data_IF_416165945264
#
_entry.id   IF_416165945264
#
_cell.length_a   1.000
_cell.length_b   1.000
_cell.length_c   1.000
_cell.angle_alpha   90.00
_cell.angle_beta   90.00
_cell.angle_gamma   90.00
#
_symmetry.space_group_name_H-M   'P 1'
#
loop_
_entity.id
_entity.type
_entity.pdbx_description
1 polymer ?
#
# COMPACT_ATOMS: atom_id res chain seq x y z
N UNK A 1 -10.41 19.16 -54.65
CA UNK A 1 -10.78 17.79 -54.03
C UNK A 1 -9.99 17.50 -52.93
N UNK A 2 -8.67 17.97 -52.86
CA UNK A 2 -7.85 18.26 -51.66
C UNK A 2 -8.46 18.36 -50.70
N UNK A 3 -9.65 19.64 -50.24
CA UNK A 3 -10.18 20.30 -48.98
C UNK A 3 -11.23 19.66 -49.07
N UNK A 4 -11.73 18.77 -49.75
CA UNK A 4 -12.65 17.86 -49.12
C UNK A 4 -12.45 16.52 -48.30
N UNK A 5 -10.90 16.17 -49.08
CA UNK A 5 -10.11 14.80 -48.52
C UNK A 5 -9.69 15.09 -47.09
N UNK A 6 -9.04 16.30 -46.97
CA UNK A 6 -8.62 17.33 -45.66
C UNK A 6 -10.15 17.15 -44.61
N UNK A 7 -10.96 17.39 -44.57
CA UNK A 7 -12.18 17.69 -44.34
C UNK A 7 -12.77 16.29 -43.92
N UNK A 8 -12.34 15.32 -44.38
CA UNK A 8 -13.21 13.85 -44.42
C UNK A 8 -12.43 13.28 -43.32
N UNK A 9 -10.79 13.56 -43.60
CA UNK A 9 -9.70 13.17 -42.80
C UNK A 9 -9.81 13.23 -41.01
N UNK A 10 -10.46 14.73 -40.83
CA UNK A 10 -10.44 15.30 -39.69
C UNK A 10 -11.67 14.76 -39.39
N UNK A 11 -12.69 14.78 -39.64
CA UNK A 11 -13.90 14.35 -39.23
C UNK A 11 -13.58 12.67 -38.92
N UNK A 12 -13.26 11.70 -39.42
CA UNK A 12 -12.57 10.25 -39.04
C UNK A 12 -11.53 10.99 -37.82
N UNK A 13 -11.02 11.58 -37.50
CA UNK A 13 -9.90 11.59 -36.59
C UNK A 13 -10.69 12.04 -35.55
N UNK A 14 -11.27 13.14 -35.31
CA UNK A 14 -12.30 13.26 -34.65
C UNK A 14 -13.39 12.22 -34.01
N UNK A 15 -13.69 11.71 -34.83
CA UNK A 15 -14.72 10.60 -34.60
C UNK A 15 -14.05 9.45 -33.50
N UNK A 16 -12.68 9.03 -34.15
CA UNK A 16 -12.09 8.22 -33.41
C UNK A 16 -11.55 8.90 -32.23
N UNK A 17 -11.28 9.79 -31.86
CA UNK A 17 -11.07 10.41 -30.15
C UNK A 17 -12.26 10.43 -29.38
N UNK A 18 -13.33 10.43 -29.97
CA UNK A 18 -14.75 10.59 -29.22
C UNK A 18 -14.81 9.06 -28.79
N UNK A 19 -14.45 7.98 -29.75
CA UNK A 19 -14.92 6.96 -29.03
C UNK A 19 -13.55 6.12 -28.51
N UNK A 20 -12.31 6.60 -28.54
CA UNK A 20 -11.52 6.16 -27.24
C UNK A 20 -11.52 7.17 -26.23
N UNK A 21 -12.21 7.97 -25.91
CA UNK A 21 -12.78 8.59 -24.33
C UNK A 21 -13.75 7.43 -24.13
N UNK A 22 -14.84 7.67 -25.19
CA UNK A 22 -16.16 6.84 -24.67
C UNK A 22 -15.86 5.15 -23.84
N UNK A 23 -14.12 4.78 -24.38
CA UNK A 23 -13.86 3.59 -24.00
C UNK A 23 -13.07 3.63 -23.20
N UNK A 24 -12.29 4.67 -22.44
CA UNK A 24 -11.33 4.79 -21.50
C UNK A 24 -12.30 4.80 -20.67
N UNK A 25 -13.57 6.04 -20.57
CA UNK A 25 -15.00 6.36 -19.92
C UNK A 25 -15.14 4.74 -19.10
N UNK A 26 -15.39 4.37 -19.85
CA UNK A 26 -16.30 3.23 -19.46
C UNK A 26 -15.25 1.89 -18.69
N UNK A 27 -14.26 2.24 -19.34
CA UNK A 27 -13.14 1.23 -18.64
C UNK A 27 -12.94 1.80 -17.23
N UNK A 28 -12.50 3.39 -17.01
CA UNK A 28 -12.73 4.04 -15.51
C UNK A 28 -14.40 3.54 -15.00
N UNK A 29 -15.14 3.67 -15.48
CA UNK A 29 -16.42 3.33 -14.80
C UNK A 29 -16.30 1.79 -14.14
N UNK A 30 -16.09 0.78 -15.08
CA UNK A 30 -15.88 -0.82 -14.54
C UNK A 30 -15.40 -0.68 -13.56
N UNK A 31 -13.76 0.21 -13.73
CA UNK A 31 -12.85 0.15 -12.22
C UNK A 31 -12.98 0.61 -11.17
N UNK A 32 -13.99 2.10 -11.15
CA UNK A 32 -14.50 2.90 -10.22
C UNK A 32 -16.20 1.64 -9.48
N UNK A 33 -16.80 1.27 -10.77
CA UNK A 33 -17.92 0.23 -9.99
C UNK A 33 -17.27 -0.97 -8.95
N UNK A 34 -15.83 -1.52 -9.84
CA UNK A 34 -15.42 -2.89 -8.78
C UNK A 34 -14.89 -1.93 -7.78
N UNK A 35 -14.83 -1.05 -7.47
CA UNK A 35 -14.31 -0.05 -6.06
C UNK A 35 -15.48 0.61 -5.51
N UNK A 36 -16.60 0.38 -5.90
CA UNK A 36 -17.69 1.11 -5.42
C UNK A 36 -18.82 0.50 -5.13
N UNK A 37 -19.13 -1.14 -5.93
CA UNK A 37 -19.96 -2.23 -5.91
C UNK A 37 -20.14 -2.62 -4.90
N UNK A 38 -20.90 -2.24 -3.82
CA UNK A 38 -21.52 -3.24 -2.85
C UNK A 38 -20.89 -3.75 -1.98
N UNK A 39 -21.26 -3.59 -0.70
CA UNK A 39 -20.45 -4.15 0.43
C UNK A 39 -20.28 -5.38 0.76
N UNK A 40 -19.92 -6.10 -0.59
CA UNK A 40 -18.85 -6.98 0.30
C UNK A 40 -17.49 -6.82 0.69
N UNK A 41 -17.17 -6.97 1.98
CA UNK A 41 -16.46 -6.78 2.83
C UNK A 41 -14.91 -7.07 1.95
N UNK A 42 -14.39 -6.70 1.46
CA UNK A 42 -12.90 -6.97 0.76
C UNK A 42 -12.55 -8.21 1.50
N UNK A 43 -12.31 -9.44 0.58
CA UNK A 43 -11.87 -10.40 1.95
C UNK A 43 -10.63 -10.26 2.56
N UNK A 44 -10.94 -10.61 3.56
CA UNK A 44 -9.68 -9.86 4.76
C UNK A 44 -8.55 -10.59 4.46
N UNK A 45 -7.40 -9.55 4.02
CA UNK A 45 -6.29 -10.58 3.29
C UNK A 45 -5.07 -9.64 3.38
N UNK A 46 -4.30 -10.68 3.74
CA UNK A 46 -2.59 -9.97 4.05
C UNK A 46 -1.73 -10.73 2.98
N UNK A 47 -1.21 -10.16 2.67
CA UNK A 47 -0.24 -10.84 0.87
C UNK A 47 1.42 -10.45 1.41
N UNK A 48 2.03 -11.19 1.66
CA UNK A 48 3.73 -10.93 1.11
C UNK A 48 3.93 -9.77 0.45
N UNK A 49 4.58 -9.02 0.75
CA UNK A 49 5.18 -7.76 0.03
C UNK A 49 6.88 -8.31 -0.80
N UNK A 50 6.54 -8.81 -2.12
CA UNK A 50 7.87 -9.44 -2.80
C UNK A 50 9.22 -8.83 -3.12
N UNK A 51 9.16 -7.58 -2.79
CA UNK A 51 10.03 -6.28 -3.33
C UNK A 51 10.62 -5.91 -2.14
N UNK A 52 9.84 -6.28 -0.56
CA UNK A 52 10.19 -5.90 0.14
C UNK A 52 11.91 -6.40 0.81
N UNK A 53 12.76 -5.51 1.63
CA UNK A 53 13.94 -5.63 1.86
C UNK A 53 14.32 -6.70 3.05
N UNK A 54 13.76 -8.14 2.90
CA UNK A 54 13.65 -9.00 4.03
C UNK A 54 15.27 -9.09 4.52
N UNK A 55 15.17 -9.12 5.68
CA UNK A 55 16.99 -9.25 5.94
C UNK A 55 17.75 -7.68 6.54
N UNK A 56 17.55 -7.17 5.57
CA UNK A 56 18.23 -5.83 5.89
C UNK A 56 17.94 -4.94 6.97
N UNK A 57 18.87 -4.63 7.32
CA UNK A 57 18.90 -4.04 8.60
C UNK A 57 18.52 -2.01 8.39
N UNK A 58 17.67 -1.65 8.83
CA UNK A 58 17.32 -0.31 9.10
C UNK A 58 18.30 0.69 9.56
N UNK A 59 19.44 1.26 9.15
CA UNK A 59 20.68 2.12 9.64
C UNK A 59 20.21 3.27 10.88
N UNK A 60 19.22 3.99 9.73
CA UNK A 60 19.02 5.55 10.22
C UNK A 60 17.43 5.37 9.69
N UNK A 61 16.51 5.60 11.25
CA UNK A 61 14.78 5.79 10.99
C UNK A 61 14.89 7.19 11.46
N UNK A 62 13.81 8.05 10.58
CA UNK A 62 13.72 9.07 10.12
C UNK A 62 13.75 9.97 11.45
N UNK A 63 13.31 11.01 11.70
CA UNK A 63 12.76 11.91 13.33
C UNK A 63 10.85 11.40 13.57
N UNK A 64 10.92 11.45 14.77
CA UNK A 64 9.28 11.03 14.71
C UNK A 64 8.89 9.35 14.75
N UNK A 65 9.85 8.79 14.30
CA UNK A 65 9.41 7.40 14.62
C UNK A 65 10.55 6.79 15.72
N UNK A 66 9.36 5.69 16.47
CA UNK A 66 9.74 5.25 17.54
C UNK A 66 10.82 3.85 17.03
N UNK A 67 11.98 3.99 18.02
CA UNK A 67 12.66 2.91 18.00
C UNK A 67 12.05 1.36 17.99
N UNK A 68 12.64 0.36 16.43
CA UNK A 68 12.37 -1.08 17.08
C UNK A 68 12.35 -1.15 18.29
N UNK A 69 12.08 -2.88 18.75
CA UNK A 69 11.14 -3.69 18.25
C UNK A 69 9.56 -3.00 17.57
N UNK A 70 8.85 -3.45 16.69
CA UNK A 70 7.63 -3.12 16.30
C UNK A 70 7.24 -3.13 14.93
N UNK A 71 6.42 -3.23 14.53
CA UNK A 71 5.49 -2.74 13.21
C UNK A 71 5.51 -1.37 13.23
N UNK A 72 5.69 -1.05 11.18
CA UNK A 72 5.51 -0.11 11.08
C UNK A 72 4.56 0.18 10.20
N UNK A 73 3.71 0.82 9.96
CA UNK A 73 2.80 0.92 9.02
C UNK A 73 2.87 2.03 7.70
N UNK A 74 2.90 1.98 6.92
CA UNK A 74 3.21 2.73 5.58
C UNK A 74 1.97 2.76 5.20
N UNK A 75 1.04 4.07 4.78
CA UNK A 75 0.00 4.79 3.93
C UNK A 75 0.40 5.63 3.11
N UNK A 76 -0.43 5.86 2.34
CA UNK A 76 -0.02 7.03 0.84
C UNK A 76 -1.25 7.40 1.19
N UNK A 77 -1.19 8.86 0.62
CA UNK A 77 -1.95 10.08 0.54
C UNK A 77 -2.92 9.70 -0.44
N UNK A 78 -2.64 9.55 -1.51
CA UNK A 78 -3.26 8.90 -2.99
C UNK A 78 -3.69 7.42 -3.19
N UNK A 79 -3.93 6.66 -1.63
CA UNK A 79 -4.32 4.86 -2.11
C UNK A 79 -5.85 5.36 -1.08
N UNK A 80 -6.97 5.09 -1.91
CA UNK A 80 -7.84 4.82 -1.90
C UNK A 80 -8.35 4.33 -0.25
N UNK A 81 -7.74 2.89 -0.16
CA UNK A 81 -7.70 1.95 1.07
C UNK A 81 -6.98 2.57 2.18
N UNK A 82 -5.93 3.40 1.82
CA UNK A 82 -5.64 3.99 2.89
C UNK A 82 -6.12 4.88 4.01
N UNK A 83 -7.38 5.88 3.09
CA UNK A 83 -8.19 6.68 3.57
C UNK A 83 -9.09 6.04 4.48
N UNK A 84 -9.35 5.00 3.99
CA UNK A 84 -10.37 4.21 4.13
C UNK A 84 -9.95 3.60 6.02
N UNK A 85 -8.64 3.16 6.00
CA UNK A 85 -8.03 2.33 7.16
C UNK A 85 -7.53 3.70 8.15
N UNK A 86 -7.01 4.49 7.65
CA UNK A 86 -6.17 5.29 8.62
C UNK A 86 -7.30 6.30 9.80
N UNK A 87 -8.49 6.26 9.99
CA UNK A 87 -9.00 6.98 10.89
C UNK A 87 -9.52 5.47 12.30
N UNK A 88 -9.32 4.14 11.97
CA UNK A 88 -8.78 3.11 12.63
C UNK A 88 -7.59 2.62 13.30
N UNK A 89 -6.18 3.29 12.62
CA UNK A 89 -4.99 3.00 13.09
C UNK A 89 -5.24 3.32 14.44
N UNK A 90 -5.22 4.24 15.20
CA UNK A 90 -5.11 5.19 16.44
C UNK A 90 -5.85 3.98 17.55
N UNK A 91 -6.95 3.79 17.05
CA UNK A 91 -7.76 2.90 17.53
C UNK A 91 -7.49 1.36 17.69
N UNK A 92 -6.85 0.64 16.70
CA UNK A 92 -5.61 -0.46 16.51
C UNK A 92 -5.03 -0.47 17.51
N UNK A 93 -3.76 0.64 17.30
CA UNK A 93 -2.63 0.38 17.87
C UNK A 93 -2.86 0.32 19.57
N UNK A 94 -3.41 1.82 19.59
CA UNK A 94 -4.12 1.52 21.72
C UNK A 94 -4.38 0.25 22.45
N UNK A 95 -5.01 -0.40 21.39
CA UNK A 95 -6.11 -1.91 21.53
C UNK A 95 -5.02 -3.37 21.87
N UNK A 96 -4.50 -3.24 20.51
CA UNK A 96 -3.83 -4.57 20.20
C UNK A 96 -2.48 -4.36 21.15
N UNK A 97 -2.16 -3.75 21.78
CA UNK A 97 -0.35 -4.15 22.58
C UNK A 97 0.54 -4.61 21.85
N UNK A 98 0.80 -4.22 20.78
CA UNK A 98 2.05 -4.10 19.83
C UNK A 98 2.24 -2.68 19.53
N UNK A 99 3.96 -3.34 19.70
CA UNK A 99 4.44 -1.66 19.79
C UNK A 99 4.62 -1.60 18.55
N UNK A 100 4.09 -0.09 18.23
CA UNK A 100 4.03 0.46 17.12
C UNK A 100 5.44 1.44 16.45
N UNK A 101 5.84 0.98 15.73
CA UNK A 101 7.70 2.22 15.66
C UNK A 101 6.95 3.19 14.90
N UNK A 102 5.58 3.68 14.12
CA UNK A 102 5.37 4.36 13.60
C UNK A 102 4.25 4.16 12.29
N UNK A 103 3.53 5.90 11.83
CA UNK A 103 3.26 5.73 10.65
C UNK A 103 3.68 6.35 9.46
N UNK A 104 4.22 5.97 8.72
CA UNK A 104 4.50 6.42 7.66
C UNK A 104 3.95 6.82 6.74
N UNK A 105 3.76 8.40 6.05
CA UNK A 105 3.22 8.37 5.20
C UNK A 105 3.44 9.03 3.79
N UNK A 106 3.71 8.05 2.94
CA UNK A 106 4.08 8.59 1.87
C UNK A 106 3.27 8.98 1.03
N UNK A 107 3.64 10.71 0.21
CA UNK A 107 2.56 11.48 -0.21
C UNK A 107 4.11 12.05 -1.37
N UNK A 108 3.28 13.10 -1.82
CA UNK A 108 3.66 14.39 -3.20
C UNK A 108 4.53 15.21 -2.46
N UNK A 109 4.12 15.47 -2.03
CA UNK A 109 4.55 17.08 -1.19
C UNK A 109 4.33 17.01 0.64
N UNK A 110 5.20 17.51 1.19
CA UNK A 110 5.38 17.08 2.50
C UNK A 110 4.11 18.63 3.38
N UNK A 111 3.47 18.90 2.23
CA UNK A 111 2.00 19.80 2.71
C UNK A 111 1.16 18.65 2.94
N UNK A 112 0.56 17.95 1.81
CA UNK A 112 -0.36 16.76 1.64
C UNK A 112 -0.29 15.72 2.47
N UNK A 113 1.00 15.16 2.99
CA UNK A 113 1.22 14.18 3.92
C UNK A 113 0.65 15.12 5.25
N UNK A 114 0.90 16.31 5.45
CA UNK A 114 0.68 16.44 6.90
C UNK A 114 -0.79 16.95 7.06
N UNK A 115 -1.54 17.07 5.94
CA UNK A 115 -2.97 17.28 5.95
C UNK A 115 -3.44 15.97 6.14
N UNK A 116 -2.82 15.19 5.44
CA UNK A 116 -3.31 13.53 6.00
C UNK A 116 -3.42 13.33 7.17
N UNK A 117 -2.41 13.74 7.77
CA UNK A 117 -2.08 12.91 9.26
C UNK A 117 -2.95 14.02 10.03
N UNK A 118 -2.83 15.22 9.71
CA UNK A 118 -4.31 16.26 10.79
C UNK A 118 -5.49 15.58 10.22
N UNK A 119 -6.07 15.07 8.90
CA UNK A 119 -6.94 14.79 8.54
C UNK A 119 -7.49 13.23 9.32
N UNK A 120 -6.89 12.66 9.37
CA UNK A 120 -7.18 11.31 9.73
C UNK A 120 -6.69 10.99 11.16
N UNK A 121 -6.15 12.30 12.16
CA UNK A 121 -6.17 12.25 13.24
C UNK A 121 -4.74 10.96 14.30
N UNK A 122 -3.39 10.92 13.10
CA UNK A 122 -2.58 10.06 12.95
C UNK A 122 -1.43 10.95 13.68
N UNK A 123 -1.73 12.64 13.63
CA UNK A 123 -0.49 13.09 14.93
C UNK A 123 -0.21 12.92 16.21
N UNK A 124 -1.04 12.07 16.60
CA UNK A 124 -0.25 11.42 18.30
C UNK A 124 -0.04 10.23 18.22
N UNK A 125 0.37 9.75 16.87
CA UNK A 125 1.13 8.41 16.73
C UNK A 125 2.34 8.77 16.45
N UNK A 126 3.69 8.76 16.97
CA UNK A 126 4.97 8.23 16.11
C UNK A 126 4.63 8.50 14.52
N UNK A 127 5.50 9.07 14.00
CA UNK A 127 5.03 9.25 12.83
C UNK A 127 5.98 9.60 12.09
N UNK A 128 6.15 9.67 10.16
CA UNK A 128 7.09 10.06 9.35
C UNK A 128 6.40 10.33 8.08
N UNK A 129 6.59 11.79 7.77
CA UNK A 129 5.70 12.42 5.84
C UNK A 129 6.79 11.94 5.31
N UNK A 130 6.62 10.66 4.59
CA UNK A 130 7.72 10.01 3.35
C UNK A 130 7.41 11.11 2.10
N UNK A 131 8.29 12.00 1.47
CA UNK A 131 7.78 12.50 0.18
C UNK A 131 8.65 12.05 -0.78
N UNK A 132 8.03 11.39 -1.65
CA UNK A 132 7.84 10.89 -2.35
C UNK A 132 7.65 9.38 -2.75
N UNK A 133 8.09 8.98 -1.45
CA UNK A 133 8.10 7.41 -0.84
C UNK A 133 9.66 7.09 -0.65
N UNK A 134 10.54 8.08 -0.62
CA UNK A 134 11.61 7.79 -0.18
C UNK A 134 12.39 6.86 0.81
N UNK A 135 11.56 7.07 1.89
CA UNK A 135 11.84 6.38 2.93
C UNK A 135 11.26 4.72 2.97
N UNK A 136 10.44 5.14 2.56
CA UNK A 136 9.61 3.35 2.43
C UNK A 136 10.11 2.54 1.35
N UNK A 137 10.74 3.11 0.46
CA UNK A 137 10.94 2.46 -0.81
C UNK A 137 12.20 2.09 -1.10
N UNK A 138 13.64 2.68 -0.39
CA UNK A 138 14.92 2.64 0.16
C UNK A 138 15.25 2.42 1.10
N UNK A 139 14.92 2.42 2.33
CA UNK A 139 14.78 1.91 3.56
C UNK A 139 14.29 0.46 3.61
N UNK A 140 13.00 -0.04 2.80
CA UNK A 140 12.08 -0.97 3.21
C UNK A 140 11.83 -1.69 2.06
N UNK A 141 12.20 -1.46 1.25
CA UNK A 141 11.26 -1.60 -0.15
C UNK A 141 9.98 -2.12 -0.54
N UNK A 142 9.18 -0.76 0.08
CA UNK A 142 7.74 -0.80 0.37
C UNK A 142 7.27 -0.18 -0.93
N UNK A 143 7.23 -0.35 -1.98
CA UNK A 143 6.28 0.19 -3.10
C UNK A 143 4.72 0.13 -3.18
N UNK A 144 4.12 -0.63 -1.95
CA UNK A 144 2.79 -0.56 -2.23
C UNK A 144 1.87 -0.20 -0.92
N UNK A 145 0.74 0.32 -0.56
CA UNK A 145 0.06 1.03 0.26
C UNK A 145 -1.63 0.41 0.65
N UNK A 146 -1.86 0.12 1.10
CA UNK A 146 -1.67 0.08 2.46
C UNK A 146 -0.64 -0.98 3.23
N UNK A 147 0.41 -0.91 3.55
CA UNK A 147 1.50 -1.95 4.13
C UNK A 147 2.01 -1.63 5.41
N UNK A 148 1.89 -3.17 5.79
CA UNK A 148 2.69 -3.37 7.55
C UNK A 148 4.12 -3.92 7.66
N UNK A 149 5.52 -3.46 8.36
CA UNK A 149 6.65 -4.15 8.29
C UNK A 149 7.03 -3.86 9.67
N UNK A 150 7.38 -5.65 9.70
CA UNK A 150 7.85 -5.74 11.38
C UNK A 150 9.21 -5.81 11.48
N UNK A 151 9.64 -5.21 12.44
CA UNK A 151 11.07 -4.74 13.04
C UNK A 151 11.24 -5.81 14.03
N UNK A 152 12.77 -6.21 13.74
CA UNK A 152 13.08 -6.91 15.37
C UNK A 152 14.27 -5.44 15.92
N UNK A 153 14.39 -5.76 17.25
CA UNK A 153 15.17 -5.07 18.07
C UNK A 153 16.24 -4.44 17.42
N UNK A 154 16.89 -5.31 16.29
CA UNK A 154 18.08 -4.34 15.64
C UNK A 154 18.00 -3.91 14.66
N UNK A 155 16.68 -3.30 14.42
CA UNK A 155 16.20 -3.19 12.89
C UNK A 155 15.77 -3.46 11.90
N UNK A 156 15.95 -4.54 11.98
CA UNK A 156 16.36 -5.69 10.63
C UNK A 156 14.42 -5.67 9.78
N UNK A 157 14.44 -5.75 9.00
CA UNK A 157 13.18 -5.99 8.46
C UNK A 157 12.69 -7.76 8.39
N UNK A 158 11.68 -8.08 9.32
CA UNK A 158 11.65 -8.77 9.48
C UNK A 158 10.57 -9.70 8.69
N UNK A 159 9.28 -9.48 8.59
CA UNK A 159 7.98 -9.69 7.46
C UNK A 159 7.75 -8.46 7.11
N UNK A 160 7.03 -8.30 5.88
CA UNK A 160 6.55 -7.05 5.15
C UNK A 160 5.52 -7.65 4.68
N UNK A 161 4.42 -6.70 4.66
CA UNK A 161 2.74 -7.50 4.10
C UNK A 161 1.71 -6.09 3.39
N UNK A 162 1.06 -6.53 2.57
CA UNK A 162 -0.13 -5.45 2.09
C UNK A 162 -0.93 -6.21 2.90
N UNK A 163 -1.79 -5.45 3.79
CA UNK A 163 -3.22 -5.66 3.91
C UNK A 163 -4.62 -4.55 3.82
N UNK A 164 -5.48 -5.39 4.30
CA UNK A 164 -7.17 -5.13 3.24
C UNK A 164 -7.86 -4.70 4.47
N UNK A 165 -7.49 -5.08 6.01
CA UNK A 165 -7.99 -4.36 7.47
C UNK A 165 -6.91 -5.02 8.52
N UNK A 166 -7.39 -3.72 9.37
CA UNK A 166 -6.93 -4.52 11.19
C UNK A 166 -7.16 -5.38 11.60
N UNK A 167 -8.37 -6.21 10.91
CA UNK A 167 -8.37 -7.37 11.68
C UNK A 167 -7.62 -8.44 10.47
N UNK A 168 -7.30 -8.16 9.72
CA UNK A 168 -5.99 -9.03 8.44
C UNK A 168 -4.61 -9.06 9.00
N UNK A 169 -4.55 -7.86 9.45
CA UNK A 169 -3.46 -7.03 10.09
C UNK A 169 -3.10 -7.92 11.72
N UNK A 170 -3.94 -7.50 12.30
CA UNK A 170 -3.84 -8.40 13.43
C UNK A 170 -3.42 -10.01 13.77
N UNK A 171 -4.37 -10.71 12.69
CA UNK A 171 -3.54 -12.08 12.22
C UNK A 171 -2.50 -12.38 12.03
N UNK A 172 -2.39 -11.30 10.93
CA UNK A 172 -0.12 -11.52 10.91
C UNK A 172 0.21 -11.05 11.93
N UNK A 173 -0.05 -9.94 12.46
CA UNK A 173 1.17 -9.85 13.45
C UNK A 173 1.09 -10.73 15.17
N UNK A 174 -0.09 -11.67 15.12
CA UNK A 174 -0.40 -12.72 16.24
C UNK A 174 0.49 -14.16 15.32
N UNK A 175 0.61 -13.97 13.89
CA UNK A 175 1.53 -15.02 13.46
C UNK A 175 2.80 -14.87 13.52
N UNK A 176 3.45 -13.82 13.48
CA UNK A 176 5.26 -13.03 13.80
C UNK A 176 5.06 -13.91 15.61
N UNK A 177 4.52 -13.55 16.40
CA UNK A 177 5.42 -14.49 17.92
C UNK A 177 5.06 -16.09 18.31
N UNK A 178 4.66 -16.88 16.67
CA UNK A 178 4.91 -17.65 16.82
C UNK A 178 5.93 -18.79 16.49
N UNK A 179 7.08 -19.22 16.61
CA UNK A 179 8.13 -19.73 15.93
C UNK A 179 7.82 -20.77 14.96
N UNK A 180 6.69 -21.79 15.17
CA UNK A 180 6.16 -22.61 14.23
C UNK A 180 5.37 -21.89 13.07
N UNK A 181 5.84 -21.07 12.49
CA UNK A 181 5.11 -20.24 11.21
C UNK A 181 6.31 -19.72 10.45
N UNK A 182 7.61 -19.71 10.59
CA UNK A 182 8.87 -19.54 9.87
C UNK A 182 8.97 -20.18 8.27
N UNK A 183 8.29 -21.42 8.37
CA UNK A 183 8.64 -22.88 7.53
C UNK A 183 7.85 -22.78 6.77
N UNK A 184 6.68 -22.04 6.31
CA UNK A 184 5.51 -21.85 5.02
C UNK A 184 6.38 -21.80 3.77
N UNK A 185 7.63 -22.43 3.21
CA UNK A 185 8.13 -22.50 1.83
C UNK A 185 6.64 -22.63 1.03
N UNK A 186 6.94 -21.53 0.15
CA UNK A 186 6.00 -22.19 -0.95
C UNK A 186 6.63 -23.01 -2.35
N UNK A 187 5.90 -24.41 -1.69
CA UNK A 187 6.91 -25.99 -2.36
C UNK A 187 6.36 -25.48 -4.34
N UNK A 188 7.07 -25.02 -4.89
CA UNK A 188 7.29 -24.90 -6.45
C UNK A 188 7.40 -26.52 -6.43
N UNK A 189 6.38 -27.06 -7.10
CA UNK A 189 6.29 -27.84 -7.43
C UNK A 189 7.05 -27.88 -8.92
N UNK A 190 7.80 -29.14 -9.36
CA UNK A 190 8.64 -28.75 -10.84
C UNK A 190 7.44 -29.40 -12.00
N UNK A 191 7.50 -28.17 -12.64
CA UNK A 191 6.76 -28.54 -14.23
C UNK A 191 6.98 -30.12 -14.95
N UNK A 192 5.81 -30.94 -14.99
CA UNK A 192 6.86 -31.85 -16.15
C UNK A 192 7.05 -31.91 -17.24
N UNK A 193 8.07 -31.83 -18.08
CA UNK A 193 8.37 -31.69 -19.57
C UNK A 193 7.33 -32.35 -20.22
N UNK A 194 6.70 -31.58 -20.97
CA UNK A 194 5.96 -32.75 -21.91
C UNK A 194 6.61 -32.57 -23.21
N UNK A 195 6.97 -33.98 -23.45
CA UNK A 195 7.45 -34.03 -24.58
C UNK A 195 6.69 -34.03 -25.85
#
# INVERSE_FOLDING_TARGET
>A
MITALMVTLLVLLSLAVVILFAMLGELNARISESSAGGGTRRPESVQPLPDAKLGATVIEFPDGLARPPGVLLVLSTTCGACQELAPEARGFFASSGVDLVGVVVSCASAASGREFVAQYGLADLPGYVDVSGQFSMSALGVGMSPAAVALSPDGVVRSAVVFSSFNALSSWIASLGDPSGAAGGVSVAPGKDLV
#
